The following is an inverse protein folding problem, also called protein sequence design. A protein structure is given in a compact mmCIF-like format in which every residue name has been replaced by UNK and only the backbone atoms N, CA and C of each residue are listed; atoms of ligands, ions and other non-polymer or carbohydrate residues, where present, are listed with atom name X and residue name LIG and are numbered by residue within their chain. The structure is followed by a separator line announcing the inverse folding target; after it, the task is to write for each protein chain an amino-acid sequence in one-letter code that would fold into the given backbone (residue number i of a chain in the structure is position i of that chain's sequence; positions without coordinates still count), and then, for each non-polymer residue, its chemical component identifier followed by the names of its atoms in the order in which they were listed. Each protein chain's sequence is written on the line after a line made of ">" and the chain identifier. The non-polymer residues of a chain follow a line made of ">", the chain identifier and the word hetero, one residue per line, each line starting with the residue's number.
data_IF_782440004389
#
_entry.id   IF_782440004389
#
_cell.length_a   1.000
_cell.length_b   1.000
_cell.length_c   1.000
_cell.angle_alpha   90.00
_cell.angle_beta   90.00
_cell.angle_gamma   90.00
#
_symmetry.space_group_name_H-M   'P 1'
#
loop_
_entity.id
_entity.type
_entity.pdbx_description
1 polymer ?
#
# COMPACT_ATOMS: atom_id res chain seq x y z
N UNK A 1 16.36 2.10 22.97
CA UNK A 1 15.22 1.64 23.52
C UNK A 1 14.39 2.27 22.79
N UNK A 2 13.45 1.74 20.99
CA UNK A 2 12.85 2.46 20.37
C UNK A 2 11.89 3.11 21.35
N UNK A 3 11.67 4.43 20.77
CA UNK A 3 10.08 5.15 21.06
C UNK A 3 9.54 4.90 20.11
N UNK A 4 7.62 4.57 20.91
CA UNK A 4 6.76 4.69 20.15
C UNK A 4 5.74 5.83 20.53
N UNK A 5 5.84 6.31 19.19
CA UNK A 5 4.62 7.49 19.46
C UNK A 5 3.28 7.04 18.14
N UNK A 6 1.97 7.41 18.98
CA UNK A 6 1.05 7.22 18.12
C UNK A 6 0.40 8.38 16.88
N UNK A 7 0.04 7.45 15.58
CA UNK A 7 0.03 8.34 14.76
C UNK A 7 -0.98 9.44 14.87
N UNK A 8 -0.85 10.97 14.29
CA UNK A 8 -1.94 11.94 14.24
C UNK A 8 -3.19 11.60 13.38
N UNK A 9 -2.81 10.60 12.16
CA UNK A 9 -3.82 10.44 11.43
C UNK A 9 -5.16 9.56 11.71
N UNK A 10 -4.59 8.03 11.90
CA UNK A 10 -5.04 7.03 12.51
C UNK A 10 -4.89 6.34 14.17
N UNK A 11 -4.11 7.25 14.53
CA UNK A 11 -4.08 6.21 15.55
C UNK A 11 -2.89 5.29 16.40
N UNK A 12 -2.73 4.60 15.60
CA UNK A 12 -1.67 3.68 15.15
C UNK A 12 -0.64 4.09 15.59
N UNK A 13 0.50 2.77 16.48
CA UNK A 13 1.50 2.99 16.96
C UNK A 13 2.04 3.11 16.17
N UNK A 14 3.77 3.72 15.79
CA UNK A 14 4.74 3.65 15.61
C UNK A 14 5.54 4.02 15.54
N UNK A 15 7.14 3.69 15.46
CA UNK A 15 8.18 4.03 15.93
C UNK A 15 8.79 5.57 15.73
N UNK A 16 9.12 6.32 16.22
CA UNK A 16 9.69 7.41 16.03
C UNK A 16 10.58 7.79 15.36
N UNK A 17 11.45 7.14 14.83
CA UNK A 17 11.57 7.29 13.00
C UNK A 17 11.33 6.81 12.37
N UNK A 18 10.04 6.01 11.85
CA UNK A 18 9.69 6.23 10.67
C UNK A 18 8.93 6.91 9.88
N UNK A 19 9.35 7.27 8.62
CA UNK A 19 9.48 8.33 8.11
C UNK A 19 7.68 8.82 7.48
N UNK A 20 6.81 7.38 8.07
CA UNK A 20 5.62 7.98 7.22
C UNK A 20 5.06 6.42 8.04
N UNK A 21 3.45 6.93 8.00
CA UNK A 21 2.71 5.91 8.82
C UNK A 21 1.99 4.30 7.39
N UNK A 22 2.89 3.18 7.65
CA UNK A 22 2.32 2.77 6.60
C UNK A 22 1.13 2.18 6.71
N UNK A 23 0.20 2.07 7.72
CA UNK A 23 -1.33 1.94 8.02
C UNK A 23 -2.42 2.87 7.43
N UNK A 24 -2.08 4.09 7.07
CA UNK A 24 -2.25 5.20 6.59
C UNK A 24 -1.53 5.92 5.32
N UNK A 25 -0.52 6.08 4.95
CA UNK A 25 -0.36 6.57 4.07
C UNK A 25 0.30 8.05 4.63
N UNK A 26 0.20 8.46 5.96
CA UNK A 26 0.35 9.74 6.00
C UNK A 26 1.75 10.13 6.23
N UNK A 27 2.60 10.72 5.80
CA UNK A 27 3.95 11.11 5.13
C UNK A 27 3.94 11.97 6.48
N UNK A 28 5.43 12.07 6.89
CA UNK A 28 5.53 13.49 7.70
C UNK A 28 5.65 14.63 6.80
N UNK A 29 4.88 15.78 6.92
CA UNK A 29 5.63 16.78 6.13
C UNK A 29 7.15 16.91 6.54
N UNK A 30 8.17 16.89 5.20
CA UNK A 30 9.48 16.78 5.01
C UNK A 30 9.31 18.41 4.50
N UNK A 31 9.58 19.45 5.84
CA UNK A 31 9.90 20.49 5.38
C UNK A 31 10.52 21.43 4.42
N UNK A 32 11.12 20.51 3.30
CA UNK A 32 12.17 20.39 2.31
C UNK A 32 11.86 20.26 1.25
N UNK A 33 10.37 19.70 0.59
CA UNK A 33 10.19 19.22 -0.45
C UNK A 33 9.10 20.63 -1.40
N UNK A 34 8.46 21.73 -0.75
CA UNK A 34 8.12 22.33 -0.90
C UNK A 34 8.49 23.47 -1.63
N UNK A 35 10.07 23.88 -1.46
CA UNK A 35 10.89 24.77 -2.28
C UNK A 35 11.90 24.73 -3.59
N UNK A 36 11.73 23.11 -4.09
CA UNK A 36 12.69 22.85 -5.07
C UNK A 36 11.70 22.93 -6.33
N UNK A 37 10.65 22.27 -6.44
CA UNK A 37 9.92 22.61 -7.56
C UNK A 37 9.54 23.63 -8.21
N UNK A 38 9.49 24.98 -7.47
CA UNK A 38 9.15 26.26 -8.46
C UNK A 38 9.69 26.84 -8.87
N UNK A 39 11.36 26.45 -9.14
CA UNK A 39 11.57 27.49 -9.79
C UNK A 39 12.19 26.68 -11.44
N UNK A 40 12.03 25.70 -11.54
CA UNK A 40 12.22 25.27 -13.10
C UNK A 40 11.15 24.89 -13.39
N UNK A 41 10.26 25.71 -13.92
CA UNK A 41 8.91 25.36 -14.63
C UNK A 41 8.62 23.99 -15.56
N UNK A 42 8.59 23.22 -15.00
CA UNK A 42 7.87 21.61 -15.50
C UNK A 42 6.91 21.40 -14.82
N UNK A 43 5.80 21.71 -15.38
CA UNK A 43 4.50 21.02 -15.25
C UNK A 43 4.83 19.75 -15.61
N UNK A 44 5.34 18.35 -14.51
CA UNK A 44 4.95 17.25 -14.97
C UNK A 44 3.88 16.81 -14.31
N UNK A 45 2.71 16.84 -15.40
CA UNK A 45 1.42 16.35 -15.02
C UNK A 45 1.80 14.67 -15.36
N UNK A 46 2.73 14.18 -15.06
CA UNK A 46 3.25 12.74 -15.12
C UNK A 46 3.09 12.22 -13.37
N UNK A 47 2.67 10.82 -13.40
CA UNK A 47 2.00 10.27 -12.33
C UNK A 47 3.87 9.81 -11.44
N UNK A 48 3.89 10.58 -10.43
CA UNK A 48 5.70 10.63 -9.96
C UNK A 48 6.01 9.09 -9.22
N UNK A 49 5.68 8.06 -10.18
CA UNK A 49 6.23 6.72 -9.19
C UNK A 49 7.80 6.79 -9.02
N UNK A 50 7.87 7.58 -7.45
CA UNK A 50 9.68 7.65 -7.07
C UNK A 50 9.44 6.43 -6.59
N UNK A 51 10.10 5.37 -7.56
CA UNK A 51 10.72 4.08 -7.01
C UNK A 51 12.44 3.75 -6.58
N UNK A 52 12.69 4.43 -5.59
CA UNK A 52 13.77 3.44 -4.82
C UNK A 52 14.89 4.31 -3.95
N UNK A 53 14.63 4.11 -2.94
CA UNK A 53 15.96 4.31 -1.95
C UNK A 53 16.15 3.30 -0.80
N UNK A 54 15.53 2.17 -0.63
CA UNK A 54 15.88 1.18 -0.17
C UNK A 54 15.57 0.01 -0.95
N UNK A 55 16.28 -1.01 -1.30
CA UNK A 55 16.80 -2.04 -2.56
C UNK A 55 15.49 -2.83 -2.52
N UNK A 56 14.22 -2.50 -2.03
CA UNK A 56 13.40 -3.42 -2.09
C UNK A 56 11.90 -2.90 -3.05
N UNK A 57 11.97 -2.93 -4.03
CA UNK A 57 11.07 -2.90 -5.20
C UNK A 57 9.68 -3.83 -4.32
N UNK A 58 8.77 -3.09 -3.48
CA UNK A 58 7.50 -4.11 -3.22
C UNK A 58 6.43 -3.00 -4.03
N UNK A 59 6.50 -3.20 -5.20
CA UNK A 59 5.62 -2.90 -6.48
C UNK A 59 4.40 -3.58 -5.76
N UNK A 60 3.60 -3.02 -5.66
CA UNK A 60 2.33 -3.64 -5.00
C UNK A 60 1.34 -3.12 -6.62
N UNK A 61 1.15 -4.09 -7.35
CA UNK A 61 0.61 -4.13 -8.55
C UNK A 61 -1.04 -4.68 -8.13
N UNK A 62 -1.62 -3.89 -9.52
CA UNK A 62 -3.34 -4.16 -9.41
C UNK A 62 -3.46 -4.34 -11.12
N UNK A 63 -2.76 -5.99 -11.28
CA UNK A 63 -3.01 -5.99 -12.35
C UNK A 63 -4.78 -6.47 -13.47
N UNK A 64 -5.25 -6.75 -12.61
CA UNK A 64 -6.96 -6.70 -12.58
C UNK A 64 -7.37 -6.03 -12.49
N UNK A 65 -7.39 -4.52 -11.29
CA UNK A 65 -7.91 -3.19 -11.43
C UNK A 65 -9.12 -3.12 -10.40
N UNK A 66 -9.14 -4.41 -9.56
CA UNK A 66 -10.35 -4.29 -8.56
C UNK A 66 -9.59 -3.80 -7.15
N UNK A 67 -8.71 -2.94 -6.56
CA UNK A 67 -8.42 -1.80 -6.00
C UNK A 67 -7.95 -2.64 -4.93
N UNK A 68 -7.31 -4.18 -4.84
CA UNK A 68 -6.49 -4.57 -4.14
C UNK A 68 -5.07 -4.82 -4.49
N UNK A 69 -4.05 -5.17 -4.17
CA UNK A 69 -2.95 -5.60 -4.67
C UNK A 69 -1.67 -6.48 -4.08
N UNK A 70 -1.33 -7.15 -5.10
CA UNK A 70 -0.27 -8.30 -4.86
C UNK A 70 1.23 -8.30 -4.62
N UNK A 71 1.83 -8.73 -3.34
CA UNK A 71 1.67 -10.13 -3.15
C UNK A 71 1.08 -9.25 -1.52
N UNK A 72 0.26 -8.35 -1.02
CA UNK A 72 -0.36 -8.24 -0.26
C UNK A 72 -1.66 -8.63 0.37
N UNK A 73 -2.43 -8.00 0.01
CA UNK A 73 -4.39 -8.02 0.65
C UNK A 73 -4.71 -8.90 -0.63
N UNK A 74 -4.25 -8.95 -2.35
CA UNK A 74 -4.59 -9.70 -3.25
C UNK A 74 -3.85 -11.07 -3.32
N UNK A 75 -4.20 -12.52 -3.36
CA UNK A 75 -4.05 -13.76 -3.41
C UNK A 75 -3.83 -13.70 -4.82
N UNK A 76 -4.62 -13.57 -5.88
CA UNK A 76 -4.50 -13.52 -7.06
C UNK A 76 -4.61 -12.09 -8.14
N UNK A 77 -3.80 -11.38 -8.06
CA UNK A 77 -3.72 -10.27 -8.90
C UNK A 77 -4.08 -10.22 -10.30
N UNK A 78 -4.59 -11.10 -10.83
CA UNK A 78 -4.80 -11.91 -12.33
C UNK A 78 -6.45 -11.75 -12.65
N UNK A 79 -6.83 -12.16 -11.71
CA UNK A 79 -8.74 -12.12 -11.64
C UNK A 79 -8.85 -11.50 -10.15
N UNK A 80 -9.81 -10.15 -10.45
CA UNK A 80 -10.79 -9.34 -10.38
C UNK A 80 -11.41 -9.61 -9.41
N UNK A 81 -12.31 -11.07 -9.81
CA UNK A 81 -12.88 -12.22 -8.47
C UNK A 81 -12.57 -12.57 -7.46
N UNK A 82 -11.59 -12.58 -7.27
CA UNK A 82 -9.99 -13.45 -6.29
C UNK A 82 -9.73 -12.11 -5.01
N UNK A 83 -10.19 -11.92 -4.48
CA UNK A 83 -9.75 -10.83 -3.46
C UNK A 83 -10.68 -10.83 -2.09
N UNK A 84 -9.75 -10.07 -0.60
CA UNK A 84 -10.52 -9.87 0.35
C UNK A 84 -12.21 -9.33 0.30
N UNK A 85 -12.21 -9.06 -0.78
CA UNK A 85 -13.99 -8.23 -0.66
C UNK A 85 -14.45 -9.85 -1.14
N UNK A 86 -14.29 -10.44 -1.64
CA UNK A 86 -14.62 -11.68 -2.34
C UNK A 86 -15.48 -12.54 -1.24
N UNK A 87 -16.82 -13.38 -2.09
CA UNK A 87 -17.18 -14.52 -1.23
C UNK A 87 -17.40 -15.68 -1.80
N UNK A 88 -16.69 -16.50 -1.05
CA UNK A 88 -16.05 -18.03 -1.23
C UNK A 88 -17.34 -18.95 -1.66
N UNK A 89 -16.34 -19.51 -2.67
CA UNK A 89 -17.72 -20.86 -3.30
C UNK A 89 -17.44 -22.22 -2.38
N UNK A 90 -18.29 -22.28 -1.35
CA UNK A 90 -18.18 -23.29 -0.86
C UNK A 90 -17.35 -25.15 -1.68
N UNK A 91 -16.30 -25.07 -0.95
CA UNK A 91 -16.04 -26.85 -1.65
C UNK A 91 -15.94 -26.73 -3.13
N UNK A 92 -15.60 -25.41 -3.37
CA UNK A 92 -14.70 -25.28 -4.89
C UNK A 92 -13.33 -25.51 -5.02
N UNK A 93 -12.45 -25.86 -3.86
CA UNK A 93 -10.83 -25.37 -3.73
C UNK A 93 -10.26 -24.28 -3.81
N UNK A 94 -11.31 -23.21 -4.24
CA UNK A 94 -10.59 -21.59 -4.54
C UNK A 94 -10.66 -20.93 -3.00
N UNK A 95 -9.65 -20.63 -2.58
CA UNK A 95 -9.87 -19.58 -1.75
C UNK A 95 -10.15 -18.06 -2.37
N UNK A 96 -11.18 -17.61 -2.59
CA UNK A 96 -11.37 -16.24 -3.30
C UNK A 96 -11.31 -14.78 -2.31
N UNK A 97 -11.88 -14.97 -1.52
CA UNK A 97 -11.80 -13.97 -0.18
C UNK A 97 -9.89 -14.02 0.43
N UNK A 98 -9.33 -14.58 -0.20
CA UNK A 98 -8.03 -14.46 0.30
C UNK A 98 -7.46 -14.46 1.46
N UNK A 99 -8.63 -15.21 2.53
CA UNK A 99 -8.32 -15.19 4.02
C UNK A 99 -7.61 -16.24 4.48
N UNK A 100 -7.39 -17.06 4.00
CA UNK A 100 -6.16 -18.05 4.05
C UNK A 100 -7.18 -19.71 4.19
N UNK A 101 -8.17 -19.60 4.13
CA UNK A 101 -9.00 -20.92 4.18
C UNK A 101 -10.60 -20.79 2.85
N UNK A 102 -10.11 -21.88 2.00
CA UNK A 102 -11.26 -22.44 1.38
C UNK A 102 -12.42 -22.77 2.13
N UNK A 103 -13.56 -22.22 2.01
CA UNK A 103 -14.54 -22.21 3.34
C UNK A 103 -15.39 -23.22 3.16
N UNK A 104 -14.91 -25.02 3.70
CA UNK A 104 -15.62 -25.78 3.44
C UNK A 104 -17.09 -26.11 4.20
#
# INVERSE_FOLDING_TARGET
>A
MPTLRPCATCANLLLDDALGCPFCRAERPSLGAAAVATLLGLSLSGCFQADAMYGVVITYDDEDGDGYTAPGEDCDDTDAAINPGAIDTVDDGIDSNCDGDDNT
#
